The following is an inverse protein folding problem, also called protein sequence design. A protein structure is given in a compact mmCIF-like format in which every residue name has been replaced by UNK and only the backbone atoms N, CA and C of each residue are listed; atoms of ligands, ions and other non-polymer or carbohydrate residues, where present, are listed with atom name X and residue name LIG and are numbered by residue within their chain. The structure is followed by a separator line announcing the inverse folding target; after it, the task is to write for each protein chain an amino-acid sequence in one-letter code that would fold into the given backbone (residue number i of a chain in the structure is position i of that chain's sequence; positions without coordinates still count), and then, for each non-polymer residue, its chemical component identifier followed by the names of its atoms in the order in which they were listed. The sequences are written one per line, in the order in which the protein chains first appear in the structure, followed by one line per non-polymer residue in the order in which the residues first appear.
data_IF_130500841622
#
_entry.id   IF_130500841622
#
_cell.length_a   1.000
_cell.length_b   1.000
_cell.length_c   1.000
_cell.angle_alpha   90.00
_cell.angle_beta   90.00
_cell.angle_gamma   90.00
#
_symmetry.space_group_name_H-M   'P 1'
#
loop_
_entity.id
_entity.type
_entity.pdbx_description
1 polymer ?
#
# COMPACT_ATOMS: atom_id res chain seq x y z
N UNK A 1 18.49 5.45 5.79
CA UNK A 1 18.06 4.10 5.16
C UNK A 1 19.58 3.53 4.82
N UNK A 2 19.37 2.27 4.86
CA UNK A 2 20.59 1.62 4.53
C UNK A 2 20.80 1.67 3.25
N UNK A 3 21.87 1.93 2.02
CA UNK A 3 22.64 1.95 1.44
C UNK A 3 21.61 0.94 0.47
N UNK A 4 21.41 -0.22 1.00
CA UNK A 4 20.90 -1.60 0.07
C UNK A 4 19.46 -0.85 0.65
N UNK A 5 18.67 -0.64 0.91
CA UNK A 5 16.93 -0.15 1.30
C UNK A 5 17.22 1.02 -0.58
N UNK A 6 17.70 1.74 -0.63
CA UNK A 6 17.60 2.63 -1.94
C UNK A 6 17.93 1.80 -2.99
N UNK A 7 19.05 1.36 -3.02
CA UNK A 7 19.27 0.51 -3.90
C UNK A 7 18.10 -0.60 -4.15
N UNK A 8 17.52 -1.29 -3.71
CA UNK A 8 16.42 -1.99 -3.80
C UNK A 8 15.24 -1.12 -4.30
N UNK A 9 14.86 0.09 -3.80
CA UNK A 9 13.62 0.79 -4.05
C UNK A 9 14.04 1.24 -5.75
N UNK A 10 15.53 1.53 -5.77
CA UNK A 10 15.91 2.04 -7.22
C UNK A 10 15.68 0.71 -8.54
N UNK A 11 15.81 -0.66 -7.87
CA UNK A 11 15.81 -1.77 -8.93
C UNK A 11 13.90 -1.64 -9.02
N UNK A 12 13.17 -1.74 -8.27
CA UNK A 12 12.26 -2.12 -7.96
C UNK A 12 11.73 -0.94 -9.48
N UNK A 13 12.14 0.59 -9.14
CA UNK A 13 11.41 1.23 -10.25
C UNK A 13 12.22 1.60 -11.13
N UNK A 14 13.44 0.85 -11.53
CA UNK A 14 14.21 0.73 -12.92
C UNK A 14 13.63 -0.70 -13.80
N UNK A 15 13.36 -1.22 -12.90
CA UNK A 15 12.96 -2.61 -13.45
C UNK A 15 11.55 -2.58 -14.65
N UNK A 16 10.41 -1.76 -13.95
CA UNK A 16 9.92 -1.66 -14.94
C UNK A 16 9.60 -1.23 -16.21
N UNK A 17 10.50 -0.55 -16.69
CA UNK A 17 10.78 -0.28 -17.95
C UNK A 17 11.36 -1.46 -18.93
N UNK A 18 12.38 -2.06 -18.40
CA UNK A 18 12.68 -3.40 -19.28
C UNK A 18 11.47 -4.45 -19.51
N UNK A 19 10.59 -4.62 -18.62
CA UNK A 19 9.32 -5.17 -18.18
C UNK A 19 8.54 -4.54 -19.18
N UNK A 20 8.39 -3.33 -19.60
CA UNK A 20 7.10 -2.72 -20.46
C UNK A 20 7.61 -3.32 -21.77
N UNK A 21 9.13 -2.85 -22.34
CA UNK A 21 9.98 -3.05 -23.18
C UNK A 21 9.75 -4.52 -24.14
N UNK A 22 9.70 -5.55 -22.97
CA UNK A 22 10.31 -7.31 -23.14
C UNK A 22 8.32 -7.62 -23.57
N UNK A 23 7.66 -7.13 -22.62
CA UNK A 23 6.31 -7.40 -23.08
C UNK A 23 6.32 -6.67 -24.45
N UNK A 24 6.79 -5.44 -24.82
CA UNK A 24 6.13 -5.56 -26.70
C UNK A 24 6.97 -5.89 -27.19
N UNK A 25 8.29 -6.41 -27.17
CA UNK A 25 8.67 -7.27 -28.55
C UNK A 25 7.85 -8.79 -28.33
N UNK A 26 7.39 -9.37 -27.02
CA UNK A 26 6.85 -10.52 -26.85
C UNK A 26 5.67 -10.44 -27.89
N UNK A 27 4.44 -9.32 -27.26
CA UNK A 27 3.98 -9.03 -28.36
C UNK A 27 3.51 -8.98 -29.65
N UNK A 28 4.37 -8.40 -29.92
CA UNK A 28 5.12 -7.83 -31.78
C UNK A 28 5.63 -9.29 -32.00
N UNK A 29 6.41 -10.21 -31.56
CA UNK A 29 6.81 -11.61 -32.00
C UNK A 29 5.37 -12.77 -32.13
N UNK A 30 4.18 -12.74 -31.03
CA UNK A 30 3.13 -13.53 -30.84
C UNK A 30 2.69 -12.77 -32.00
N UNK A 31 2.26 -11.69 -32.45
CA UNK A 31 1.36 -11.04 -33.43
C UNK A 31 1.85 -10.96 -35.05
N UNK A 32 3.31 -11.59 -35.01
CA UNK A 32 4.08 -11.26 -36.17
C UNK A 32 3.60 -12.11 -37.69
N UNK A 33 2.68 -13.22 -36.94
CA UNK A 33 2.08 -14.05 -38.00
C UNK A 33 0.62 -13.23 -39.01
N UNK A 34 0.24 -11.71 -37.91
CA UNK A 34 -0.94 -11.02 -38.04
C UNK A 34 -0.55 -9.88 -38.15
N UNK A 35 0.57 -10.09 -39.97
CA UNK A 35 1.02 -8.62 -40.79
C UNK A 35 1.13 -6.89 -40.37
N UNK A 36 1.65 -7.38 -38.77
CA UNK A 36 1.66 -6.17 -38.03
C UNK A 36 3.38 -6.25 -37.88
N UNK A 37 3.98 -5.22 -38.80
CA UNK A 37 4.87 -4.91 -38.80
C UNK A 37 4.78 -2.79 -38.54
N UNK A 38 4.35 -2.45 -37.36
CA UNK A 38 4.86 -1.37 -36.75
C UNK A 38 6.03 -0.60 -37.59
N UNK A 39 5.68 0.76 -38.21
CA UNK A 39 7.19 1.51 -38.49
C UNK A 39 7.47 1.63 -37.39
N UNK A 40 9.14 1.82 -37.28
CA UNK A 40 10.36 1.39 -36.15
C UNK A 40 9.68 3.42 -35.44
N UNK A 41 9.30 4.24 -35.55
CA UNK A 41 9.07 5.38 -35.63
C UNK A 41 7.83 5.65 -34.18
N UNK A 42 6.95 4.40 -34.54
CA UNK A 42 5.66 4.34 -34.30
C UNK A 42 5.38 3.59 -32.66
N UNK A 43 6.43 2.48 -33.19
CA UNK A 43 6.97 1.73 -32.09
C UNK A 43 8.00 2.35 -30.64
N UNK A 44 8.93 3.35 -31.14
CA UNK A 44 9.58 3.94 -30.10
C UNK A 44 8.32 4.80 -29.47
N UNK A 45 7.72 5.69 -30.40
CA UNK A 45 6.42 6.69 -29.92
C UNK A 45 5.51 5.68 -28.78
N UNK A 46 5.23 4.58 -29.41
CA UNK A 46 4.02 3.40 -28.52
C UNK A 46 4.58 3.42 -26.78
N UNK A 47 6.16 2.98 -27.18
CA UNK A 47 6.80 2.33 -26.00
C UNK A 47 7.31 4.08 -25.18
N UNK A 48 7.51 5.08 -25.53
CA UNK A 48 7.43 6.48 -24.54
C UNK A 48 6.27 6.49 -24.09
N UNK A 49 4.99 6.50 -24.75
CA UNK A 49 3.69 6.69 -24.04
C UNK A 49 3.25 5.88 -22.60
N UNK A 50 3.82 4.44 -22.87
CA UNK A 50 3.48 3.21 -22.53
C UNK A 50 4.18 3.50 -20.63
N UNK A 51 5.90 4.35 -21.01
CA UNK A 51 6.54 4.36 -20.01
C UNK A 51 5.97 5.68 -19.64
N UNK A 52 5.80 6.72 -19.99
CA UNK A 52 5.28 7.49 -19.22
C UNK A 52 3.85 7.20 -18.67
N UNK A 53 2.63 6.66 -19.21
CA UNK A 53 2.01 6.46 -18.23
C UNK A 53 1.95 5.35 -17.39
N UNK A 54 2.23 4.50 -17.28
CA UNK A 54 3.01 3.57 -16.24
C UNK A 54 3.44 4.00 -15.15
N UNK A 55 4.36 5.15 -15.51
CA UNK A 55 5.34 5.94 -14.09
C UNK A 55 3.92 7.04 -13.80
N UNK A 56 2.95 7.43 -14.32
CA UNK A 56 2.20 8.35 -14.58
C UNK A 56 0.91 7.91 -13.17
N UNK A 57 0.82 6.19 -13.65
CA UNK A 57 -0.10 5.30 -12.81
C UNK A 57 0.57 5.23 -11.30
N UNK A 58 1.85 4.62 -11.57
CA UNK A 58 2.45 4.23 -10.12
C UNK A 58 2.75 5.74 -9.30
N UNK A 59 2.84 6.67 -9.82
CA UNK A 59 2.46 7.32 -8.72
C UNK A 59 1.27 8.26 -8.28
N UNK A 60 0.20 7.62 -8.89
CA UNK A 60 -1.38 7.78 -8.04
C UNK A 60 -1.60 6.68 -7.18
N UNK A 61 -0.70 5.58 -7.53
CA UNK A 61 -1.27 4.52 -6.89
C UNK A 61 -0.07 3.98 -5.49
N UNK A 62 0.70 4.90 -5.69
CA UNK A 62 2.37 4.70 -4.52
C UNK A 62 2.58 3.35 -4.35
N UNK A 63 2.70 2.67 -5.95
CA UNK A 63 3.38 1.31 -6.05
C UNK A 63 4.65 1.23 -5.26
N UNK A 64 5.57 2.49 -5.19
CA UNK A 64 6.81 2.27 -5.08
C UNK A 64 6.96 2.85 -3.32
N UNK A 65 6.06 3.08 -2.73
CA UNK A 65 6.22 3.68 -1.48
C UNK A 65 5.94 2.80 0.26
N UNK A 66 6.83 2.98 0.88
CA UNK A 66 7.07 2.33 2.37
C UNK A 66 6.79 0.67 2.58
N UNK A 67 7.60 0.28 1.69
CA UNK A 67 6.83 -1.16 1.86
C UNK A 67 7.09 -2.65 2.68
N UNK A 68 8.27 -1.71 4.12
CA UNK A 68 8.53 -2.77 4.81
C UNK A 68 7.23 -2.75 6.30
N UNK A 69 6.28 -1.80 6.08
CA UNK A 69 4.97 -1.82 7.02
C UNK A 69 3.74 -3.14 6.34
N UNK A 70 3.82 -3.16 4.89
CA UNK A 70 2.52 -3.58 4.12
C UNK A 70 2.53 -4.62 4.10
N UNK A 71 1.25 -5.37 4.19
CA UNK A 71 1.30 -6.87 4.41
C UNK A 71 1.57 -7.52 2.82
N UNK A 72 1.55 -8.88 2.07
CA UNK A 72 1.09 -8.96 0.60
C UNK A 72 0.17 -8.86 -0.09
N UNK A 73 -0.98 -9.13 0.82
CA UNK A 73 -2.68 -8.54 0.07
C UNK A 73 -2.34 -7.11 -0.34
N UNK A 74 -1.71 -6.50 0.38
CA UNK A 74 -1.83 -4.76 0.35
C UNK A 74 -0.86 -4.50 -1.15
N UNK A 75 0.13 -5.31 -0.99
CA UNK A 75 0.80 -4.86 -2.55
C UNK A 75 0.09 -5.64 -3.69
N UNK A 76 -0.56 -6.64 -3.88
CA UNK A 76 -1.24 -6.95 -4.72
C UNK A 76 -2.13 -6.47 -5.31
N UNK A 77 -3.03 -5.41 -3.70
CA UNK A 77 -3.48 -4.38 -4.75
C UNK A 77 -3.56 -3.42 -5.15
N UNK A 78 -2.29 -2.71 -4.61
CA UNK A 78 -1.73 -1.80 -5.22
C UNK A 78 -0.98 -2.07 -6.82
N UNK A 79 -0.70 -3.29 -7.10
CA UNK A 79 -0.37 -3.77 -8.31
C UNK A 79 -1.69 -3.92 -8.78
N UNK A 80 -2.49 -4.63 -8.91
CA UNK A 80 -3.89 -4.33 -9.29
C UNK A 80 -4.27 -2.99 -9.98
N UNK A 81 -4.57 -2.06 -8.69
CA UNK A 81 -4.74 -0.71 -9.01
C UNK A 81 -3.70 -0.10 -10.20
N UNK A 82 -2.48 0.11 -10.01
CA UNK A 82 -1.87 0.55 -10.97
C UNK A 82 -1.72 -0.46 -12.30
N UNK A 83 -1.82 -1.15 -12.89
CA UNK A 83 -2.33 -2.06 -14.02
C UNK A 83 -3.62 -1.70 -14.95
N UNK A 84 -5.01 -1.47 -13.41
CA UNK A 84 -6.00 -0.70 -14.01
C UNK A 84 -5.86 0.47 -14.72
N UNK A 85 -5.03 1.31 -13.43
CA UNK A 85 -4.82 2.99 -14.28
C UNK A 85 -4.33 3.09 -15.51
N UNK A 86 -2.78 1.97 -15.29
CA UNK A 86 -2.48 2.08 -16.33
C UNK A 86 -3.03 1.67 -17.81
N UNK A 87 -3.88 0.76 -17.88
CA UNK A 87 -4.32 0.58 -18.92
C UNK A 87 -5.68 1.25 -19.63
N UNK A 88 -6.15 2.02 -18.35
CA UNK A 88 -6.91 3.55 -19.23
C UNK A 88 -6.37 3.95 -19.43
N UNK A 89 -4.99 4.77 -18.79
CA UNK A 89 -3.77 6.11 -19.21
C UNK A 89 -3.54 5.45 -20.88
N UNK A 90 -3.37 4.74 -20.94
CA UNK A 90 -2.61 3.63 -22.45
C UNK A 90 -3.60 3.67 -23.25
N UNK A 91 -5.28 3.12 -23.22
CA UNK A 91 -5.95 3.19 -23.94
C UNK A 91 -6.24 4.18 -24.61
N UNK A 92 -6.48 5.40 -23.24
CA UNK A 92 -6.93 6.80 -23.78
C UNK A 92 -5.66 7.72 -24.41
N UNK A 93 -4.65 7.41 -24.03
CA UNK A 93 -3.45 8.27 -25.18
C UNK A 93 -3.97 7.46 -26.31
N UNK A 94 -3.53 6.22 -26.85
CA UNK A 94 -3.49 5.63 -28.02
C UNK A 94 -4.50 6.05 -28.82
N UNK A 95 -5.79 6.16 -27.94
CA UNK A 95 -7.06 6.85 -28.86
C UNK A 95 -6.76 8.27 -29.31
N UNK A 96 -6.62 8.97 -28.49
CA UNK A 96 -6.15 10.53 -28.95
C UNK A 96 -5.13 10.41 -30.62
N UNK A 97 -4.26 9.36 -30.31
CA UNK A 97 -3.05 9.61 -31.29
C UNK A 97 -3.57 8.19 -32.53
N UNK A 98 -5.06 7.91 -32.35
CA UNK A 98 -5.25 6.59 -33.46
C UNK A 98 -4.96 6.77 -34.64
N UNK A 99 -4.33 8.19 -34.92
CA UNK A 99 -4.43 8.73 -36.51
C UNK A 99 -2.83 7.97 -36.95
N UNK A 100 -1.82 7.92 -36.18
CA UNK A 100 -0.46 7.61 -35.83
C UNK A 100 -0.34 6.11 -35.41
N UNK A 101 -1.17 5.65 -34.87
CA UNK A 101 -1.18 4.53 -34.32
C UNK A 101 -2.56 3.50 -34.83
N UNK A 102 -2.17 2.69 -35.70
CA UNK A 102 -2.97 1.70 -37.04
C UNK A 102 -2.69 0.31 -35.93
N UNK A 103 -2.83 0.35 -34.66
CA UNK A 103 -2.66 -1.18 -33.84
C UNK A 103 -4.03 -1.83 -33.59
N UNK A 104 -3.62 -3.30 -33.77
CA UNK A 104 -4.84 -4.07 -34.05
C UNK A 104 -5.14 -4.43 -32.40
N UNK A 105 -6.42 -4.39 -32.41
CA UNK A 105 -7.04 -4.50 -30.96
C UNK A 105 -6.53 -6.14 -30.33
N UNK A 106 -5.91 -7.06 -30.83
CA UNK A 106 -5.58 -7.86 -30.56
C UNK A 106 -4.20 -7.72 -29.66
N UNK A 107 -3.37 -7.08 -30.70
CA UNK A 107 -2.13 -6.81 -29.93
C UNK A 107 -1.86 -6.15 -28.32
N UNK A 108 -2.84 -5.27 -28.55
CA UNK A 108 -2.97 -4.16 -27.10
C UNK A 108 -3.27 -5.26 -26.08
N UNK A 109 -4.68 -6.32 -26.01
CA UNK A 109 -4.96 -6.87 -25.33
C UNK A 109 -3.70 -8.20 -24.81
N UNK A 110 -2.94 -8.46 -25.67
CA UNK A 110 -2.00 -9.67 -25.45
C UNK A 110 -0.75 -8.83 -24.61
N UNK A 111 -0.48 -7.27 -25.11
CA UNK A 111 0.33 -6.18 -24.22
C UNK A 111 0.15 -6.06 -23.12
N UNK A 112 -1.30 -5.76 -22.57
CA UNK A 112 -1.30 -5.92 -21.36
C UNK A 112 -1.79 -6.88 -20.94
N UNK A 113 -1.73 -7.91 -21.21
CA UNK A 113 -1.76 -8.82 -20.46
C UNK A 113 -0.56 -9.55 -20.21
N UNK A 114 0.73 -9.32 -20.83
CA UNK A 114 2.07 -9.58 -20.92
C UNK A 114 2.34 -8.73 -19.58
N UNK A 115 2.28 -7.32 -19.57
CA UNK A 115 2.46 -6.62 -18.73
C UNK A 115 2.43 -7.01 -17.08
N UNK A 116 0.89 -7.07 -17.25
CA UNK A 116 0.39 -7.58 -15.88
C UNK A 116 1.01 -8.60 -15.01
N UNK A 117 0.73 -10.01 -15.68
CA UNK A 117 1.40 -11.22 -15.62
C UNK A 117 2.90 -11.14 -14.94
N UNK A 118 3.97 -9.97 -16.32
CA UNK A 118 5.35 -9.93 -16.17
C UNK A 118 5.97 -9.15 -14.60
N UNK A 119 4.88 -8.46 -14.44
CA UNK A 119 4.99 -7.29 -13.45
C UNK A 119 4.99 -7.93 -11.86
N UNK A 120 3.71 -8.77 -12.05
CA UNK A 120 3.21 -9.63 -10.78
C UNK A 120 4.48 -11.02 -10.32
N UNK A 121 5.08 -11.54 -11.51
CA UNK A 121 5.94 -12.12 -11.24
C UNK A 121 6.77 -11.97 -10.93
N UNK A 122 7.44 -10.91 -11.31
CA UNK A 122 9.23 -10.43 -11.25
C UNK A 122 8.75 -9.32 -10.21
N UNK A 123 7.63 -8.73 -9.62
CA UNK A 123 7.48 -8.37 -7.93
C UNK A 123 7.53 -9.60 -6.76
N UNK A 124 6.81 -10.46 -7.09
CA UNK A 124 6.80 -11.55 -6.43
C UNK A 124 8.31 -12.44 -6.15
N UNK A 125 9.22 -12.32 -6.79
CA UNK A 125 10.42 -13.34 -7.32
C UNK A 125 11.01 -12.30 -6.84
N UNK A 126 11.60 -10.86 -7.00
CA UNK A 126 12.10 -9.75 -5.67
C UNK A 126 11.51 -9.44 -4.62
N UNK A 127 10.63 -9.76 -4.38
CA UNK A 127 10.17 -9.62 -2.48
C UNK A 127 10.59 -11.21 -2.44
N UNK A 128 10.23 -12.35 -2.56
CA UNK A 128 10.41 -13.27 -2.37
C UNK A 128 12.51 -13.49 -1.96
N UNK A 129 13.00 -12.86 -3.04
CA UNK A 129 14.68 -12.34 -2.44
C UNK A 129 14.87 -11.61 -1.42
N UNK A 130 14.22 -10.48 -1.37
CA UNK A 130 14.50 -9.97 -0.08
C UNK A 130 14.07 -10.48 1.06
N UNK A 131 13.04 -11.09 1.24
CA UNK A 131 12.47 -12.04 2.46
C UNK A 131 13.48 -13.38 2.72
N UNK A 132 14.23 -13.69 1.50
CA UNK A 132 15.32 -14.33 2.25
C UNK A 132 16.54 -13.87 2.33
N UNK A 133 17.15 -12.88 1.98
CA UNK A 133 17.80 -12.13 2.40
C UNK A 133 17.58 -11.54 3.90
N UNK A 134 16.42 -11.16 4.33
CA UNK A 134 16.15 -10.54 5.82
C UNK A 134 16.51 -11.83 6.73
N UNK A 135 15.37 -13.13 6.12
CA UNK A 135 15.96 -13.98 6.98
C UNK A 135 17.40 -14.66 6.76
N UNK A 136 18.73 -14.68 6.62
CA UNK A 136 20.00 -14.59 6.44
C UNK A 136 20.74 -13.48 7.41
N UNK A 137 19.99 -12.12 7.71
CA UNK A 137 20.31 -11.43 8.96
C UNK A 137 20.86 -10.11 7.54
N UNK A 138 21.27 -10.25 6.14
CA UNK A 138 21.86 -9.59 5.48
C UNK A 138 21.74 -7.92 5.09
N UNK A 139 20.49 -8.32 5.23
CA UNK A 139 19.57 -6.48 5.02
C UNK A 139 18.71 -6.22 6.49
N UNK A 140 18.94 -6.46 7.75
CA UNK A 140 18.59 -6.19 9.03
C UNK A 140 19.30 -4.90 8.72
N UNK A 141 17.64 -3.58 9.34
CA UNK A 141 18.03 -2.71 9.89
C UNK A 141 18.20 -2.51 11.42
N UNK A 142 19.43 -1.99 11.40
CA UNK A 142 20.18 -2.47 13.21
C UNK A 142 19.27 -1.00 14.44
N UNK A 143 18.29 -1.22 15.24
CA UNK A 143 17.04 -0.27 15.90
C UNK A 143 17.23 -0.40 17.54
N UNK A 144 17.29 0.30 18.08
CA UNK A 144 17.37 0.58 19.64
C UNK A 144 15.77 0.64 19.54
N UNK A 145 15.51 0.10 20.75
CA UNK A 145 14.36 0.62 21.42
C UNK A 145 14.28 1.86 22.67
N UNK A 146 13.39 2.84 23.08
CA UNK A 146 13.58 3.77 24.12
C UNK A 146 12.05 3.13 24.77
N UNK A 147 12.15 2.82 26.14
CA UNK A 147 11.51 2.74 26.78
C UNK A 147 10.98 1.34 26.80
N UNK A 148 10.14 0.97 27.81
CA UNK A 148 9.56 -0.65 27.81
C UNK A 148 8.21 -0.85 27.82
N UNK A 149 7.25 -0.09 27.63
CA UNK A 149 6.11 0.36 27.31
C UNK A 149 5.40 -0.74 27.04
N UNK A 150 3.99 -1.17 26.89
CA UNK A 150 3.46 -2.38 26.23
C UNK A 150 3.09 -2.16 24.63
N UNK A 151 3.12 -1.14 24.50
CA UNK A 151 3.48 -0.82 22.91
C UNK A 151 4.76 -0.84 22.64
N UNK A 152 5.96 -0.50 23.31
CA UNK A 152 7.76 -1.65 22.87
C UNK A 152 7.44 -3.05 22.87
N UNK A 153 6.78 -3.24 24.02
CA UNK A 153 6.99 -4.91 23.71
C UNK A 153 6.29 -5.44 22.64
N UNK A 154 5.26 -5.31 22.43
CA UNK A 154 4.29 -5.31 21.07
C UNK A 154 5.06 -4.69 20.01
N UNK A 155 5.36 -4.04 19.84
CA UNK A 155 6.43 -3.58 18.60
C UNK A 155 7.72 -4.62 18.46
N UNK A 156 8.57 -5.23 19.83
CA UNK A 156 9.51 -5.65 19.79
C UNK A 156 9.18 -7.68 19.44
N UNK A 157 7.61 -7.88 19.78
CA UNK A 157 7.08 -9.24 19.72
C UNK A 157 7.16 -9.32 18.06
N UNK A 158 6.32 -8.28 17.42
CA UNK A 158 5.75 -8.37 16.43
C UNK A 158 7.24 -8.52 15.08
N UNK A 159 8.09 -7.56 15.67
CA UNK A 159 9.57 -7.98 14.58
C UNK A 159 10.13 -8.92 15.02
N UNK A 160 10.55 -9.13 15.56
CA UNK A 160 11.11 -10.94 16.37
C UNK A 160 10.14 -12.35 15.62
N UNK A 161 8.61 -11.85 15.47
CA UNK A 161 8.15 -13.40 14.78
C UNK A 161 7.83 -12.46 13.39
N UNK A 162 8.18 -11.44 13.00
CA UNK A 162 8.01 -11.25 11.72
C UNK A 162 9.21 -10.93 10.87
N UNK A 163 10.28 -11.82 10.50
CA UNK A 163 11.82 -11.35 9.92
C UNK A 163 11.42 -10.52 8.65
N UNK A 164 10.25 -10.50 7.66
CA UNK A 164 10.28 -9.50 6.96
C UNK A 164 10.30 -8.13 7.25
N UNK A 165 10.36 -7.87 8.08
CA UNK A 165 10.19 -6.50 8.32
C UNK A 165 11.70 -5.71 8.21
N UNK A 166 12.61 -6.76 8.38
CA UNK A 166 14.07 -6.48 8.46
C UNK A 166 14.76 -5.40 9.25
N UNK A 167 14.13 -5.64 10.68
CA UNK A 167 14.41 -4.99 11.71
C UNK A 167 15.15 -6.10 12.49
N UNK A 168 16.27 -5.36 13.46
CA UNK A 168 17.00 -6.35 14.47
C UNK A 168 16.77 -5.00 15.47
N UNK A 169 16.17 -5.90 16.61
CA UNK A 169 16.69 -5.32 18.30
C UNK A 169 18.08 -5.38 18.35
N UNK A 170 18.27 -3.84 18.60
CA UNK A 170 20.25 -4.67 19.45
C UNK A 170 19.78 -4.37 20.95
N UNK A 171 18.98 -3.56 21.33
CA UNK A 171 18.67 -3.61 22.62
C UNK A 171 17.60 -2.48 22.62
N UNK A 172 17.44 -2.34 24.07
CA UNK A 172 16.54 -1.05 24.96
C UNK A 172 17.30 -0.87 26.25
N UNK A 173 16.67 1.11 26.17
CA UNK A 173 17.34 1.73 27.10
C UNK A 173 15.91 1.89 27.87
N UNK A 174 16.07 2.20 29.25
CA UNK A 174 14.80 2.38 29.92
C UNK A 174 15.14 3.24 31.45
N UNK A 175 14.59 4.28 31.60
CA UNK A 175 15.16 4.88 33.16
C UNK A 175 14.70 3.77 34.46
N UNK A 176 13.49 2.97 33.73
CA UNK A 176 13.17 1.83 35.23
C UNK A 176 14.30 0.88 34.63
N UNK A 177 14.04 -0.25 35.73
CA UNK A 177 15.11 -2.05 35.32
C UNK A 177 13.69 -2.30 35.16
N UNK A 178 13.12 -2.63 34.17
CA UNK A 178 12.21 -3.13 33.10
C UNK A 178 12.63 -4.31 32.25
N UNK A 179 12.27 -5.21 32.49
CA UNK A 179 12.65 -6.57 31.44
C UNK A 179 11.67 -6.46 29.81
N UNK A 180 12.28 -6.74 29.26
CA UNK A 180 11.57 -7.15 27.84
C UNK A 180 12.64 -8.46 27.66
N UNK A 181 11.89 -9.32 27.75
CA UNK A 181 12.45 -10.74 27.16
C UNK A 181 12.59 -11.11 25.82
N UNK A 182 14.07 -11.04 25.80
CA UNK A 182 14.75 -11.75 24.47
C UNK A 182 15.64 -9.87 23.86
N UNK A 183 14.84 -9.12 24.39
CA UNK A 183 15.94 -7.72 23.57
C UNK A 183 17.19 -7.28 25.36
N UNK A 184 18.24 -7.20 24.46
CA UNK A 184 19.28 -6.75 25.67
C UNK A 184 18.78 -5.59 26.66
N UNK A 185 19.28 -5.19 27.67
CA UNK A 185 19.00 -3.37 28.53
C UNK A 185 20.29 -3.12 28.03
N UNK A 186 20.77 -1.91 27.43
CA UNK A 186 21.90 -1.32 26.81
C UNK A 186 21.55 -0.56 28.21
N UNK A 187 21.04 -0.09 29.43
CA UNK A 187 21.20 1.00 30.23
C UNK A 187 19.73 2.14 29.95
N UNK A 188 20.14 3.42 31.25
CA UNK A 188 19.74 4.00 31.05
C UNK A 188 19.33 5.01 29.78
N UNK A 189 18.24 6.13 29.57
CA UNK A 189 18.18 6.62 28.70
C UNK A 189 19.42 7.43 28.12
N UNK A 190 19.90 8.27 29.38
CA UNK A 190 21.11 8.70 28.81
C UNK A 190 22.53 8.32 28.31
N UNK A 191 22.49 6.82 28.30
CA UNK A 191 23.29 5.99 27.68
C UNK A 191 23.40 6.40 25.98
N UNK A 192 22.32 6.69 25.78
CA UNK A 192 22.02 6.57 24.27
C UNK A 192 23.20 6.72 23.07
N UNK A 193 23.73 7.75 23.97
CA UNK A 193 24.62 8.57 22.71
C UNK A 193 25.46 7.66 22.38
N UNK A 194 26.71 7.08 23.59
CA UNK A 194 27.87 5.86 23.99
C UNK A 194 26.93 4.77 23.05
N UNK A 195 25.61 4.43 23.22
CA UNK A 195 25.61 3.24 22.61
C UNK A 195 25.07 3.34 20.84
N UNK A 196 24.29 4.44 20.39
CA UNK A 196 24.87 4.90 19.01
C UNK A 196 26.81 5.08 18.79
N UNK A 197 27.24 5.40 19.31
CA UNK A 197 28.46 5.39 18.59
C UNK A 197 29.45 3.63 18.50
N UNK A 198 29.07 3.09 19.72
CA UNK A 198 30.09 1.50 20.16
C UNK A 198 29.00 0.77 19.32
N UNK A 199 27.92 1.11 19.02
CA UNK A 199 27.07 0.39 17.91
C UNK A 199 26.51 0.56 16.07
N UNK A 200 26.39 0.10 15.19
CA UNK A 200 26.09 0.17 13.78
C UNK A 200 24.40 0.28 14.28
N UNK A 201 24.17 1.50 15.04
CA UNK A 201 22.49 1.25 14.75
C UNK A 201 22.08 2.54 13.42
N UNK A 202 21.10 2.03 13.12
CA UNK A 202 20.32 2.91 11.53
C UNK A 202 19.14 3.35 12.20
N UNK A 203 18.73 3.08 13.26
CA UNK A 203 16.91 3.76 13.69
C UNK A 203 16.54 3.69 15.15
N UNK A 204 16.46 5.08 15.53
CA UNK A 204 15.52 4.67 17.12
C UNK A 204 14.38 4.85 17.28
N UNK A 205 13.78 3.76 17.69
CA UNK A 205 12.22 3.89 17.90
C UNK A 205 12.03 4.31 19.72
N UNK A 206 11.38 5.52 19.58
CA UNK A 206 10.41 6.01 21.06
C UNK A 206 9.44 5.51 21.49
N UNK A 207 9.42 4.63 22.56
CA UNK A 207 8.04 3.99 22.89
C UNK A 207 8.08 4.34 24.03
N UNK A 208 8.34 5.78 24.54
CA UNK A 208 8.01 6.55 25.93
C UNK A 208 6.25 7.11 25.60
N UNK A 209 5.79 7.08 26.79
CA UNK A 209 4.84 7.75 27.74
C UNK A 209 5.04 9.64 27.01
N UNK A 210 3.78 10.18 26.66
CA UNK A 210 4.01 11.52 26.83
C UNK A 210 4.25 12.34 27.23
N UNK A 211 4.00 11.87 28.49
CA UNK A 211 4.36 12.61 29.88
C UNK A 211 6.40 12.70 29.61
N UNK A 212 6.65 12.36 29.23
CA UNK A 212 7.88 11.97 29.35
C UNK A 212 9.34 13.25 28.50
N UNK A 213 8.30 13.81 27.62
CA UNK A 213 8.44 14.87 26.79
C UNK A 213 10.15 15.64 26.45
N UNK A 214 11.01 15.28 28.09
CA UNK A 214 11.93 15.56 28.15
C UNK A 214 12.84 15.03 27.49
N UNK A 215 12.53 13.05 27.86
CA UNK A 215 13.15 12.35 27.30
C UNK A 215 13.10 12.39 25.86
N UNK A 216 12.11 12.29 25.71
CA UNK A 216 11.66 12.34 23.95
C UNK A 216 12.67 13.43 23.34
N UNK A 217 12.21 14.32 23.66
CA UNK A 217 12.81 15.40 22.90
C UNK A 217 14.50 15.69 22.90
N UNK A 218 15.57 15.17 23.96
CA UNK A 218 16.35 14.79 24.22
C UNK A 218 17.13 13.66 23.38
N UNK A 219 16.37 12.65 23.07
CA UNK A 219 16.44 11.42 22.17
C UNK A 219 16.68 11.89 20.64
N UNK A 220 15.55 12.66 20.25
CA UNK A 220 15.41 12.91 18.93
C UNK A 220 16.72 13.89 18.83
N UNK A 221 17.37 15.15 19.53
CA UNK A 221 18.60 15.82 19.56
C UNK A 221 19.55 14.62 19.47
N UNK A 222 19.64 13.76 20.45
CA UNK A 222 20.85 13.16 19.92
C UNK A 222 20.77 12.28 18.34
N UNK A 223 19.84 11.71 18.10
CA UNK A 223 19.28 11.46 16.71
C UNK A 223 19.77 12.13 15.98
N UNK A 224 19.49 13.37 15.62
CA UNK A 224 20.24 14.48 15.13
C UNK A 224 21.22 14.55 14.72
N UNK A 225 21.84 14.73 15.71
CA UNK A 225 23.24 14.96 16.08
C UNK A 225 24.28 13.46 15.34
N UNK A 226 23.62 12.54 15.45
CA UNK A 226 24.21 11.61 14.86
C UNK A 226 23.73 10.94 13.73
N UNK A 227 22.86 11.98 12.93
CA UNK A 227 22.21 11.40 11.81
C UNK A 227 21.42 10.06 11.92
N UNK A 228 21.15 9.50 12.45
CA UNK A 228 20.27 8.55 12.87
C UNK A 228 19.12 9.11 12.67
N UNK A 229 18.29 7.57 12.47
CA UNK A 229 16.85 7.86 12.13
C UNK A 229 15.33 7.58 13.27
N UNK A 230 14.28 8.56 13.59
CA UNK A 230 14.14 8.33 14.54
C UNK A 230 12.79 8.64 14.37
N UNK A 231 11.65 7.16 14.82
CA UNK A 231 10.82 6.78 14.79
C UNK A 231 9.87 6.99 16.60
N UNK A 232 8.85 7.67 16.41
CA UNK A 232 7.66 7.40 17.81
C UNK A 232 7.06 6.87 17.31
N UNK A 233 6.87 5.42 18.39
CA UNK A 233 5.09 4.69 18.72
C UNK A 233 4.61 5.17 19.23
N UNK A 234 3.08 5.74 19.02
CA UNK A 234 2.28 6.66 19.85
C UNK A 234 1.81 5.31 21.08
N UNK A 235 1.67 6.12 22.24
CA UNK A 235 1.42 5.26 23.36
C UNK A 235 -0.76 5.30 23.01
N UNK A 236 -1.04 4.43 22.42
CA UNK A 236 -2.25 4.41 22.35
C UNK A 236 -2.85 2.96 22.99
N UNK A 237 -2.14 2.99 23.82
CA UNK A 237 -3.29 1.88 24.53
C UNK A 237 -4.24 2.24 25.25
N UNK A 238 -3.60 3.48 26.11
CA UNK A 238 -4.93 4.13 26.72
C UNK A 238 -6.51 4.05 26.01
N UNK A 239 -6.23 4.27 24.95
CA UNK A 239 -7.54 4.57 23.80
C UNK A 239 -8.39 3.44 23.41
N UNK A 240 -7.65 2.05 23.88
CA UNK A 240 -7.81 1.10 23.67
C UNK A 240 -9.24 0.27 22.97
N UNK A 241 -10.38 1.36 22.82
CA UNK A 241 -11.97 0.83 22.06
C UNK A 241 -12.10 0.76 20.86
N UNK A 242 -11.33 1.29 19.94
CA UNK A 242 -11.84 1.18 18.26
C UNK A 242 -10.39 1.46 17.51
N UNK A 243 -10.66 0.88 16.40
CA UNK A 243 -9.56 1.53 15.00
C UNK A 243 -9.42 2.76 15.32
N UNK A 244 -8.65 3.72 15.64
CA UNK A 244 -8.23 4.91 15.75
C UNK A 244 -7.85 5.40 14.60
N UNK A 245 -8.32 6.26 14.11
CA UNK A 245 -7.39 6.48 12.22
C UNK A 245 -7.32 8.22 13.26
N UNK A 246 -5.57 8.40 12.87
CA UNK A 246 -4.96 10.17 13.56
C UNK A 246 -5.36 10.22 12.19
N UNK A 247 -6.10 11.74 12.60
CA UNK A 247 -6.68 12.60 10.94
C UNK A 247 -6.13 13.87 11.63
N UNK A 248 -5.53 14.80 10.53
CA UNK A 248 -5.59 16.22 10.79
C UNK A 248 -6.41 17.25 10.82
N UNK A 249 -6.94 18.03 11.72
CA UNK A 249 -7.79 19.17 11.72
C UNK A 249 -6.91 20.69 11.60
N UNK A 250 -6.78 20.79 10.58
CA UNK A 250 -6.09 21.98 10.14
C UNK A 250 -4.28 21.20 10.15
N UNK A 251 -3.54 22.19 11.57
CA UNK A 251 -2.13 21.54 11.61
C UNK A 251 -2.26 20.40 12.95
N UNK A 252 -3.87 20.14 13.80
CA UNK A 252 -3.51 19.79 14.96
C UNK A 252 -3.86 18.26 14.36
N UNK A 253 -3.25 17.44 14.92
CA UNK A 253 -2.83 15.69 15.02
C UNK A 253 -4.54 15.83 16.18
N UNK A 254 -5.76 15.09 15.30
CA UNK A 254 -6.87 14.90 16.43
C UNK A 254 -7.04 13.53 16.32
N UNK A 255 -7.59 12.65 16.98
CA UNK A 255 -7.47 11.04 16.98
C UNK A 255 -8.81 10.86 17.50
N UNK A 256 -9.80 10.13 16.39
CA UNK A 256 -10.67 9.85 16.33
C UNK A 256 -11.58 8.76 16.80
N UNK A 257 -11.39 8.84 17.99
CA UNK A 257 -12.38 7.89 19.43
C UNK A 257 -13.07 6.67 18.85
N UNK A 258 -14.26 7.01 17.45
CA UNK A 258 -14.91 6.38 16.83
C UNK A 258 -15.04 6.58 15.64
N UNK A 259 -14.66 5.56 14.70
CA UNK A 259 -14.66 5.40 13.43
C UNK A 259 -16.27 4.91 13.49
N UNK A 260 -17.11 5.80 12.65
CA UNK A 260 -18.42 5.33 12.58
C UNK A 260 -18.37 4.33 11.03
N UNK A 261 -18.77 2.69 11.43
CA UNK A 261 -18.74 2.18 9.94
C UNK A 261 -19.01 2.71 8.36
N UNK A 262 -19.69 3.69 8.66
CA UNK A 262 -20.51 4.35 7.85
C UNK A 262 -19.77 5.42 7.14
N UNK A 263 -18.75 6.07 7.54
CA UNK A 263 -18.12 6.97 7.03
C UNK A 263 -17.06 6.49 5.94
N UNK A 264 -16.63 4.94 6.05
CA UNK A 264 -16.31 4.29 4.36
C UNK A 264 -16.91 4.61 3.27
N UNK A 265 -15.89 5.38 2.42
CA UNK A 265 -16.84 5.08 1.10
C UNK A 265 -17.11 4.13 0.35
N UNK A 266 -15.99 2.63 0.64
CA UNK A 266 -16.31 1.67 0.12
C UNK A 266 -17.59 1.40 1.09
N UNK A 267 -17.98 1.00 2.41
CA UNK A 267 -19.06 0.57 3.07
C UNK A 267 -20.09 1.10 2.65
N UNK A 268 -20.45 2.43 2.07
CA UNK A 268 -21.36 3.21 1.36
C UNK A 268 -21.56 2.56 0.07
N UNK A 269 -20.70 2.34 -0.66
CA UNK A 269 -20.51 1.69 -2.35
C UNK A 269 -20.71 0.76 -2.12
N UNK A 270 -20.72 -0.92 -1.32
CA UNK A 270 -21.06 -1.83 -1.25
C UNK A 270 -22.69 -1.97 -0.61
N UNK A 271 -23.19 -0.99 0.64
CA UNK A 271 -24.43 -1.13 0.60
C UNK A 271 -25.42 -0.25 -0.36
N UNK A 272 -25.06 0.72 -0.88
CA UNK A 272 -25.69 0.70 -2.27
C UNK A 272 -25.73 0.02 -3.47
N UNK A 273 -24.63 -1.05 -3.61
CA UNK A 273 -24.79 -2.08 -4.84
C UNK A 273 -25.80 -3.06 -4.27
N UNK A 274 -26.04 -3.34 -2.75
CA UNK A 274 -26.87 -4.38 -2.56
C UNK A 274 -28.09 -3.90 -2.42
N UNK A 275 -28.36 -2.35 -2.01
CA UNK A 275 -30.00 -2.04 -2.55
C UNK A 275 -30.37 -2.03 -4.08
N UNK A 276 -29.22 -1.95 -4.76
CA UNK A 276 -29.48 -1.72 -6.24
C UNK A 276 -30.23 -3.56 -6.58
N UNK A 277 -29.16 -4.27 -6.35
CA UNK A 277 -29.13 -5.27 -6.45
C UNK A 277 -30.53 -6.31 -5.76
N UNK A 278 -30.36 -5.81 -4.30
CA UNK A 278 -32.10 -6.34 -3.97
C UNK A 278 -33.16 -6.15 -5.19
N UNK A 279 -33.24 -4.47 -5.12
CA UNK A 279 -34.33 -4.00 -5.89
C UNK A 279 -34.45 -4.61 -7.11
N UNK A 280 -33.39 -4.55 -8.27
CA UNK A 280 -33.47 -5.44 -9.17
C UNK A 280 -34.25 -6.70 -9.14
N UNK A 281 -33.66 -7.41 -8.25
CA UNK A 281 -34.53 -8.84 -8.20
C UNK A 281 -35.74 -9.36 -7.43
N UNK A 282 -35.92 -8.12 -6.93
CA UNK A 282 -37.46 -7.56 -6.39
C UNK A 282 -38.33 -7.67 -7.42
N UNK A 283 -37.94 -6.07 -8.40
CA UNK A 283 -38.61 -6.22 -9.41
C UNK A 283 -38.92 -7.07 -10.54
N UNK A 284 -37.59 -8.05 -10.82
CA UNK A 284 -38.11 -8.94 -12.31
C UNK A 284 -38.85 -10.07 -11.30
N UNK A 285 -38.26 -10.54 -9.53
CA UNK A 285 -39.45 -11.70 -9.24
C UNK A 285 -40.73 -11.43 -9.03
N UNK A 286 -40.86 -10.63 -8.61
CA UNK A 286 -41.96 -10.42 -7.80
C UNK A 286 -42.59 -9.15 -8.31
N UNK A 287 -42.19 -7.84 -8.57
CA UNK A 287 -42.74 -6.65 -8.53
C UNK A 287 -43.48 -6.24 -10.14
N UNK A 288 -43.02 -7.36 -11.06
CA UNK A 288 -44.36 -7.15 -12.71
C UNK A 288 -45.48 -8.12 -11.99
N UNK A 289 -45.85 -8.52 -11.26
CA UNK A 289 -47.09 -9.45 -11.06
C UNK A 289 -47.98 -8.93 -9.92
N UNK A 290 -47.07 -8.55 -8.67
CA UNK A 290 -47.42 -8.02 -7.47
C UNK A 290 -48.15 -6.99 -7.73
N UNK A 291 -47.08 -5.64 -8.04
CA UNK A 291 -48.03 -4.31 -8.14
C UNK A 291 -48.96 -4.23 -9.09
N UNK A 292 -49.26 -5.12 -10.48
CA UNK A 292 -50.24 -5.06 -11.31
C UNK A 292 -51.84 -5.43 -9.95
N UNK A 293 -51.45 -6.53 -9.39
CA UNK A 293 -52.54 -7.32 -8.30
C UNK A 293 -52.69 -6.00 -7.31
N UNK A 294 -51.93 -5.29 -6.47
CA UNK A 294 -52.08 -4.52 -5.72
C UNK A 294 -52.75 -3.63 -6.18
N UNK A 295 -52.60 -2.51 -7.47
CA UNK A 295 -53.18 -1.50 -8.65
C UNK A 295 -54.75 -1.70 -8.58
N UNK A 296 -55.08 -3.69 -8.78
CA UNK A 296 -56.67 -4.26 -8.88
C UNK A 296 -57.34 -3.99 -7.52
N UNK A 297 -56.48 -4.88 -6.14
CA UNK A 297 -56.77 -4.46 -5.37
C UNK A 297 -57.51 -3.30 -4.61
N UNK A 298 -56.97 -2.30 -5.05
CA UNK A 298 -56.57 -0.56 -4.49
C UNK A 298 -58.09 -0.26 -5.65
N UNK A 299 -58.11 -0.67 -6.51
CA UNK A 299 -59.56 -0.20 -7.05
C UNK A 299 -60.35 -0.51 -6.54
N UNK A 300 -60.37 -1.89 -6.62
CA UNK A 300 -61.85 -2.84 -6.50
C UNK A 300 -62.13 -2.44 -4.66
N UNK A 301 -61.76 -1.88 -3.83
CA UNK A 301 -61.52 -1.13 -2.53
C UNK A 301 -61.91 -0.11 -2.17
N UNK A 302 -60.96 1.25 -3.13
CA UNK A 302 -61.41 2.60 -3.22
C UNK A 302 -61.52 2.85 -4.44
N UNK A 303 -62.24 4.51 -4.73
CA UNK A 303 -63.13 4.85 -5.80
C UNK A 303 -61.87 5.91 -6.61
N UNK A 304 -60.07 5.92 -5.86
CA UNK A 304 -59.27 7.05 -6.08
C UNK A 304 -58.39 6.10 -7.28
N UNK A 305 -57.37 6.99 -7.68
CA UNK A 305 -56.17 6.73 -8.57
C UNK A 305 -55.63 5.65 -7.81
N UNK A 306 -55.22 4.64 -8.50
CA UNK A 306 -54.06 3.89 -8.27
C UNK A 306 -52.72 4.07 -7.62
N UNK A 307 -52.44 5.16 -8.06
CA UNK A 307 -50.55 5.92 -8.26
C UNK A 307 -51.10 7.24 -7.73
N UNK A 308 -50.31 7.51 -6.62
CA UNK A 308 -50.82 8.86 -5.67
C UNK A 308 -48.82 9.96 -5.70
#
# INVERSE_FOLDING_TARGET
MTKSYYLYSAIRYIIDVPLLILAFFLAKIFNAHVTFHPQPLNAVLFLAIAIISWYTAAQFTRIYNDLRSNKFSEEITYIIATAFLFTILLTSLLFIFRRYFNFQNHFLYFYLGLVLTQVLIFKYILRKFLHSTFYRGELQEKIILIGSSPAAKDFYHTIQKNTYYGYKCVGFLDNENSKLNGCPYLGKIETLEQVIKDNQIDEVIIALPNAQYQHIKSTIEICDNHAKRVRMIPDLYLYSSSNHQINTIGQQPVINLRSLPQDRIANKAVKRAFDILFSIVYFVLIGWWFMPLIALMIKLTSKGPVFF
#
